data_IF_462291009492
#
_entry.id   IF_462291009492
#
_cell.length_a   1.000
_cell.length_b   1.000
_cell.length_c   1.000
_cell.angle_alpha   90.00
_cell.angle_beta   90.00
_cell.angle_gamma   90.00
#
_symmetry.space_group_name_H-M   'P 1'
#
loop_
_entity.id
_entity.type
_entity.pdbx_description
1 polymer ?
#
# COMPACT_ATOMS: atom_id res chain seq x y z
N UNK A 1 12.15 -13.51 -14.24
CA UNK A 1 11.67 -12.06 -14.20
C UNK A 1 11.78 -11.52 -12.30
N UNK A 2 11.21 -11.90 -11.01
CA UNK A 2 11.68 -11.35 -9.74
C UNK A 2 13.01 -12.20 -9.30
N UNK A 3 13.50 -13.22 -9.56
CA UNK A 3 14.55 -13.82 -9.41
C UNK A 3 15.85 -13.01 -10.15
N UNK A 4 15.46 -12.64 -11.56
CA UNK A 4 16.66 -11.96 -12.15
C UNK A 4 16.89 -10.35 -11.86
N UNK A 5 15.65 -9.84 -11.21
CA UNK A 5 15.55 -8.89 -10.97
C UNK A 5 16.57 -8.13 -9.47
N UNK A 6 16.35 -9.29 -8.87
CA UNK A 6 16.97 -9.56 -7.87
C UNK A 6 18.37 -9.58 -7.63
N UNK A 7 19.11 -10.64 -8.92
CA UNK A 7 20.44 -10.86 -9.38
C UNK A 7 21.03 -9.01 -9.93
N UNK A 8 19.58 -8.65 -10.53
CA UNK A 8 20.78 -7.05 -11.28
C UNK A 8 20.68 -6.19 -10.27
N UNK A 9 19.68 -6.45 -9.35
CA UNK A 9 19.68 -5.18 -7.83
C UNK A 9 21.06 -5.80 -7.17
N UNK A 10 21.90 -7.20 -6.76
CA UNK A 10 22.92 -6.58 -6.51
C UNK A 10 24.29 -6.53 -7.02
N UNK A 11 23.83 -6.22 -8.49
CA UNK A 11 25.10 -5.83 -9.55
C UNK A 11 24.79 -4.11 -9.51
N UNK A 12 23.34 -3.67 -9.05
CA UNK A 12 23.34 -2.49 -9.03
C UNK A 12 22.87 -1.61 -10.87
N UNK A 13 23.09 -2.90 -11.61
CA UNK A 13 22.34 -2.52 -13.10
C UNK A 13 20.95 -1.64 -12.89
N UNK A 14 20.25 -2.10 -11.86
CA UNK A 14 19.27 -1.00 -11.66
C UNK A 14 18.76 0.35 -11.31
N UNK A 15 20.31 0.70 -11.37
CA UNK A 15 20.56 2.13 -11.37
C UNK A 15 20.78 2.91 -12.61
N UNK A 16 20.66 2.51 -13.78
CA UNK A 16 20.41 2.97 -15.06
C UNK A 16 18.94 2.93 -15.78
N UNK A 17 18.00 2.86 -14.63
CA UNK A 17 16.60 2.87 -15.15
C UNK A 17 16.32 4.13 -15.34
N UNK A 18 15.22 4.31 -15.82
CA UNK A 18 14.91 6.01 -16.27
C UNK A 18 13.71 6.52 -15.27
N UNK A 19 14.42 8.17 -14.76
CA UNK A 19 13.37 8.64 -13.27
C UNK A 19 12.17 8.85 -12.73
N UNK A 20 11.49 8.45 -13.59
CA UNK A 20 9.81 8.04 -13.86
C UNK A 20 9.36 6.83 -12.98
N UNK A 21 10.39 6.00 -13.37
CA UNK A 21 10.23 4.46 -12.45
C UNK A 21 10.33 4.48 -11.01
N UNK A 22 10.63 5.82 -10.31
CA UNK A 22 11.43 5.98 -8.50
C UNK A 22 9.99 6.75 -7.96
N UNK A 23 8.95 6.96 -8.71
CA UNK A 23 7.74 8.05 -8.06
C UNK A 23 6.57 7.85 -8.16
N UNK A 24 6.08 7.34 -6.99
CA UNK A 24 5.08 6.71 -6.48
C UNK A 24 4.02 7.97 -7.06
N UNK A 25 3.86 8.83 -7.12
CA UNK A 25 2.57 10.16 -6.96
C UNK A 25 3.32 11.37 -7.46
N UNK A 26 2.55 12.31 -8.40
CA UNK A 26 2.60 13.50 -8.88
C UNK A 26 2.25 14.09 -7.90
N UNK A 27 1.76 14.17 -6.55
CA UNK A 27 0.84 15.15 -5.48
C UNK A 27 2.25 15.20 -4.52
N UNK A 28 3.31 15.00 -4.54
CA UNK A 28 4.61 14.77 -4.06
C UNK A 28 5.20 16.08 -3.93
N UNK A 29 5.64 16.73 -2.43
CA UNK A 29 6.50 17.68 -2.86
C UNK A 29 8.06 17.78 -3.46
N UNK A 30 9.03 18.72 -4.15
CA UNK A 30 10.41 18.09 -4.93
C UNK A 30 11.28 17.71 -3.72
N UNK A 31 10.86 18.16 -2.79
CA UNK A 31 12.17 17.41 -1.71
C UNK A 31 11.55 16.00 -1.29
N UNK A 32 9.97 15.56 -1.35
CA UNK A 32 9.87 14.22 -1.25
C UNK A 32 10.36 13.39 -2.03
N UNK A 33 9.84 14.13 -3.77
CA UNK A 33 10.42 13.78 -4.80
C UNK A 33 11.91 13.34 -5.14
N UNK A 34 13.12 13.79 -4.52
CA UNK A 34 14.44 13.83 -4.13
C UNK A 34 14.54 12.90 -3.41
N UNK A 35 13.45 12.64 -2.39
CA UNK A 35 14.22 11.65 -1.63
C UNK A 35 13.58 10.46 -2.02
N UNK A 36 12.85 10.22 -2.29
CA UNK A 36 12.53 9.15 -2.79
C UNK A 36 13.29 8.64 -4.24
N UNK A 37 14.29 9.29 -5.12
CA UNK A 37 14.94 9.12 -5.59
C UNK A 37 16.23 9.05 -5.23
N UNK A 38 16.54 9.60 -4.07
CA UNK A 38 17.85 9.14 -3.26
C UNK A 38 17.62 7.78 -2.76
N UNK A 39 16.38 7.46 -2.09
CA UNK A 39 16.35 5.91 -1.83
C UNK A 39 16.46 5.00 -3.02
N UNK A 40 15.84 5.35 -3.87
CA UNK A 40 15.96 3.92 -5.27
C UNK A 40 17.18 4.36 -5.72
N UNK A 41 18.16 5.23 -5.71
CA UNK A 41 19.81 5.26 -6.30
C UNK A 41 20.62 4.14 -5.40
N UNK A 42 20.28 4.52 -3.88
CA UNK A 42 20.85 3.98 -2.73
C UNK A 42 20.40 2.11 -3.28
N UNK A 43 19.03 1.80 -3.41
CA UNK A 43 18.50 0.54 -2.90
C UNK A 43 17.10 0.47 -4.31
N UNK A 44 16.93 0.56 -5.26
CA UNK A 44 15.94 0.43 -5.89
C UNK A 44 14.81 -0.65 -5.43
N UNK A 45 15.16 -1.78 -5.24
CA UNK A 45 14.63 -2.83 -4.60
C UNK A 45 15.08 -3.31 -3.77
N UNK A 46 14.80 -3.22 -2.08
CA UNK A 46 14.95 -3.64 -1.50
C UNK A 46 15.00 -5.31 -1.00
N UNK A 47 15.69 -5.91 -0.44
CA UNK A 47 15.39 -7.50 -0.08
C UNK A 47 14.02 -7.67 0.82
N UNK A 48 13.41 -6.77 1.10
CA UNK A 48 12.16 -6.72 1.82
C UNK A 48 10.85 -6.47 0.66
N UNK A 49 11.23 -6.05 -0.48
CA UNK A 49 10.28 -5.71 -1.58
C UNK A 49 10.03 -6.97 -2.47
N UNK A 50 11.52 -7.83 -2.81
CA UNK A 50 11.82 -8.74 -3.21
C UNK A 50 11.30 -9.74 -2.64
N UNK A 51 11.05 -9.90 -1.23
CA UNK A 51 11.03 -11.22 -0.62
C UNK A 51 9.43 -10.92 -0.82
N UNK A 52 8.67 -10.10 -0.24
CA UNK A 52 7.06 -9.65 -0.26
C UNK A 52 6.62 -10.26 -1.60
N UNK A 53 7.89 -9.66 -2.99
CA UNK A 53 7.06 -10.37 -4.01
C UNK A 53 6.95 -11.55 -4.34
N UNK A 54 8.33 -12.46 -3.70
CA UNK A 54 8.22 -13.66 -4.00
C UNK A 54 7.43 -14.34 -3.43
N UNK A 55 6.80 -14.04 -1.46
CA UNK A 55 6.22 -15.19 -0.84
C UNK A 55 4.59 -14.18 -0.99
N UNK A 56 4.37 -13.79 -1.88
CA UNK A 56 3.14 -13.42 -2.26
C UNK A 56 2.12 -14.47 -2.37
N UNK A 57 2.14 -15.52 -2.95
CA UNK A 57 1.56 -16.41 -3.65
C UNK A 57 1.14 -17.41 -2.33
N UNK A 58 2.33 -17.65 -1.54
CA UNK A 58 2.63 -18.65 -0.32
C UNK A 58 1.88 -18.00 0.86
N UNK A 59 1.77 -16.99 0.58
CA UNK A 59 1.37 -15.89 1.51
C UNK A 59 -0.35 -15.49 1.46
N UNK A 60 -0.98 -15.79 0.35
CA UNK A 60 -2.18 -15.47 -0.19
C UNK A 60 -3.02 -17.04 1.03
N UNK A 61 -2.10 -18.29 -0.19
CA UNK A 61 -2.73 -19.66 0.67
C UNK A 61 -2.77 -19.71 2.84
N UNK A 62 -1.91 -18.92 2.77
CA UNK A 62 -1.56 -18.81 4.87
C UNK A 62 -3.29 -17.84 4.44
N UNK A 63 -3.40 -16.94 4.24
CA UNK A 63 -4.34 -16.00 4.49
C UNK A 63 -5.95 -16.15 4.30
N UNK A 64 -5.86 -17.26 3.26
CA UNK A 64 -6.90 -17.88 3.06
C UNK A 64 -7.31 -19.25 3.68
N UNK A 65 -5.97 -20.16 4.62
CA UNK A 65 -6.67 -21.08 4.82
C UNK A 65 -6.46 -20.72 6.99
N UNK A 66 -6.61 -19.39 6.97
CA UNK A 66 -6.91 -18.63 7.97
C UNK A 66 -7.86 -17.56 8.36
N UNK A 67 -8.68 -17.84 8.92
CA UNK A 67 -10.06 -17.01 9.29
C UNK A 67 -9.36 -15.73 9.81
N UNK A 68 -8.80 -14.67 9.52
CA UNK A 68 -8.76 -13.49 10.05
C UNK A 68 -9.98 -12.56 10.57
N UNK A 69 -9.95 -12.45 11.98
CA UNK A 69 -11.36 -12.27 12.94
C UNK A 69 -10.60 -11.28 13.79
N UNK A 70 -10.25 -9.58 13.30
CA UNK A 70 -9.76 -8.90 14.84
C UNK A 70 -10.39 -8.68 15.78
N UNK A 71 -9.92 -8.95 17.15
CA UNK A 71 -10.15 -9.01 18.61
C UNK A 71 -10.02 -7.61 18.46
N UNK A 72 -9.27 -6.51 17.83
CA UNK A 72 -9.35 -5.06 18.16
C UNK A 72 -10.11 -4.16 17.01
N UNK A 73 -10.59 -3.53 17.73
CA UNK A 73 -11.38 -1.97 16.85
C UNK A 73 -10.31 -2.16 14.98
N UNK A 74 -10.91 -2.07 14.26
CA UNK A 74 -9.76 -1.35 12.86
C UNK A 74 -10.58 -0.63 11.89
N UNK A 75 -9.96 0.60 11.75
CA UNK A 75 -10.35 1.35 10.62
C UNK A 75 -9.62 0.80 9.46
N UNK A 76 -10.42 0.54 8.63
CA UNK A 76 -10.03 0.18 6.95
C UNK A 76 -10.36 1.15 5.88
N UNK A 77 -9.13 1.63 5.86
CA UNK A 77 -9.53 3.39 4.74
C UNK A 77 -8.90 2.37 3.56
N UNK A 78 -9.66 2.86 2.57
CA UNK A 78 -9.92 2.39 0.69
C UNK A 78 -9.73 3.57 0.20
N UNK A 79 -9.16 3.40 -0.87
CA UNK A 79 -9.00 4.73 -1.98
C UNK A 79 -9.67 4.26 -3.44
N UNK A 80 -10.11 4.91 -3.96
CA UNK A 80 -10.36 4.71 -5.27
C UNK A 80 -10.08 3.69 -6.30
N UNK A 81 -8.65 3.13 -5.95
CA UNK A 81 -8.25 1.84 -6.47
C UNK A 81 -7.12 2.79 -7.92
N UNK A 82 -7.02 3.87 -8.21
CA UNK A 82 -6.36 4.45 -9.77
C UNK A 82 -5.07 3.84 -8.80
N UNK A 83 -3.72 3.86 -9.58
CA UNK A 83 -2.76 3.22 -9.65
C UNK A 83 -2.44 1.38 -8.75
N UNK A 84 -3.43 1.24 -8.59
CA UNK A 84 -3.22 -0.63 -8.35
C UNK A 84 -2.78 -1.20 -9.05
N UNK A 85 -3.61 -0.70 -10.63
CA UNK A 85 -3.82 -1.75 -11.68
C UNK A 85 -5.12 -2.75 -11.59
N UNK A 86 -6.09 -2.53 -10.82
CA UNK A 86 -7.49 -2.53 -10.94
C UNK A 86 -8.68 -1.91 -11.04
N UNK A 87 -9.76 -2.39 -10.85
CA UNK A 87 -11.08 -1.46 -11.60
C UNK A 87 -11.38 -0.83 -10.57
N UNK A 88 -12.10 0.38 -9.99
CA UNK A 88 -11.94 0.68 -8.55
C UNK A 88 -13.15 -0.21 -7.74
N UNK A 89 -14.85 -0.76 -8.85
CA UNK A 89 -15.23 -1.85 -8.13
C UNK A 89 -14.66 -2.90 -7.71
N UNK A 90 -13.63 -3.20 -8.11
CA UNK A 90 -13.22 -4.56 -8.20
C UNK A 90 -12.10 -4.34 -6.66
N UNK A 91 -11.04 -3.21 -7.05
CA UNK A 91 -10.60 -2.72 -5.48
C UNK A 91 -11.24 -3.03 -4.22
N UNK A 92 -12.49 -1.99 -4.44
CA UNK A 92 -13.47 -1.91 -3.01
C UNK A 92 -14.04 -2.89 -2.48
N UNK A 93 -14.70 -4.14 -3.82
CA UNK A 93 -15.17 -5.13 -3.44
C UNK A 93 -13.86 -5.56 -2.97
N UNK A 94 -12.37 -5.78 -2.85
CA UNK A 94 -11.98 -6.91 -2.20
C UNK A 94 -11.55 -6.50 -0.54
N UNK A 95 -11.88 -4.98 -0.02
CA UNK A 95 -12.01 -4.67 0.77
C UNK A 95 -13.23 -4.88 1.61
N UNK A 96 -14.09 -4.87 1.12
CA UNK A 96 -15.81 -5.07 1.49
C UNK A 96 -16.04 -6.44 2.00
N UNK A 97 -15.44 -7.17 0.95
CA UNK A 97 -15.60 -8.65 1.25
C UNK A 97 -14.36 -9.12 2.57
N UNK A 98 -13.85 -8.62 2.31
CA UNK A 98 -12.70 -9.11 3.93
C UNK A 98 -13.40 -8.61 4.97
N UNK A 99 -14.19 -7.35 4.94
CA UNK A 99 -14.54 -6.70 6.18
C UNK A 99 -16.14 -7.24 6.64
N UNK A 100 -16.50 -8.31 5.47
CA UNK A 100 -17.93 -8.73 5.52
C UNK A 100 -18.01 -9.64 6.84
N UNK A 101 -19.00 -9.36 7.77
CA UNK A 101 -19.21 -10.44 9.10
C UNK A 101 -18.23 -9.95 10.13
N UNK A 102 -17.10 -9.11 10.15
CA UNK A 102 -16.34 -8.46 11.31
C UNK A 102 -16.90 -7.81 11.86
N UNK A 103 -17.05 -7.36 13.23
CA UNK A 103 -18.13 -6.87 14.18
C UNK A 103 -16.97 -5.60 14.30
N UNK A 104 -15.82 -5.66 14.54
CA UNK A 104 -14.92 -4.71 14.86
C UNK A 104 -13.83 -3.80 13.61
N UNK A 105 -14.89 -3.77 12.73
CA UNK A 105 -14.22 -3.27 11.89
C UNK A 105 -14.81 -2.08 11.18
N UNK A 106 -14.89 -1.38 10.54
CA UNK A 106 -14.91 0.05 9.80
C UNK A 106 -14.15 0.14 8.54
N UNK A 107 -15.17 0.48 7.69
CA UNK A 107 -14.98 0.39 6.51
C UNK A 107 -14.90 2.13 5.96
N UNK A 108 -14.03 2.68 4.68
CA UNK A 108 -14.10 4.18 4.92
C UNK A 108 -13.54 4.25 3.48
N UNK A 109 -14.56 5.25 2.45
CA UNK A 109 -13.83 4.94 1.18
C UNK A 109 -13.47 6.34 0.86
N UNK A 110 -12.52 6.36 -0.08
CA UNK A 110 -11.97 7.72 -0.78
C UNK A 110 -11.94 7.55 -1.57
N UNK A 111 -12.45 8.77 -2.75
CA UNK A 111 -12.28 9.12 -3.80
C UNK A 111 -10.91 9.47 -4.32
N UNK A 112 -9.72 9.08 -4.05
CA UNK A 112 -8.54 9.64 -4.28
C UNK A 112 -7.79 7.89 -4.56
N UNK A 113 -6.45 8.27 -5.55
CA UNK A 113 -5.20 7.48 -5.99
C UNK A 113 -4.79 6.67 -5.06
N UNK A 114 -4.29 5.42 -5.24
CA UNK A 114 -4.20 4.15 -4.37
C UNK A 114 -2.68 4.72 -3.13
N UNK A 115 -2.14 5.94 -3.40
CA UNK A 115 -1.53 6.76 -2.40
C UNK A 115 -2.06 8.13 -1.80
N UNK A 116 -3.65 7.62 -1.44
CA UNK A 116 -4.56 8.68 -1.27
C UNK A 116 -3.95 10.13 -0.44
N UNK A 117 -3.64 9.58 0.72
CA UNK A 117 -3.24 9.98 2.42
C UNK A 117 -1.78 10.98 1.58
N UNK A 118 -1.51 11.32 0.51
CA UNK A 118 -0.46 12.50 -0.12
C UNK A 118 -1.60 13.33 -0.42
N UNK A 119 -3.16 12.65 -1.26
CA UNK A 119 -4.02 13.85 -2.00
C UNK A 119 -4.98 14.36 -0.22
N UNK A 120 -5.05 13.54 0.50
CA UNK A 120 -5.96 14.04 1.65
C UNK A 120 -5.83 14.16 2.65
N UNK A 121 -4.36 14.26 3.04
CA UNK A 121 -3.94 13.84 4.26
C UNK A 121 -4.48 14.50 5.68
N UNK A 122 -5.09 15.56 5.56
CA UNK A 122 -6.17 16.26 6.42
C UNK A 122 -7.46 15.82 6.92
N UNK A 123 -8.06 14.89 6.33
CA UNK A 123 -8.89 14.16 6.05
C UNK A 123 -8.83 12.79 6.37
N UNK A 124 -7.47 11.77 6.18
CA UNK A 124 -7.03 11.16 7.34
C UNK A 124 -6.40 11.08 8.61
N UNK A 125 -6.14 12.03 8.71
CA UNK A 125 -5.73 12.63 9.99
C UNK A 125 -6.79 12.33 10.97
N UNK A 126 -8.04 12.92 10.65
CA UNK A 126 -8.88 13.80 11.09
C UNK A 126 -9.89 12.36 11.54
N UNK A 127 -10.27 11.78 10.29
CA UNK A 127 -10.93 10.22 10.64
C UNK A 127 -9.72 8.83 11.67
N UNK A 128 -8.76 8.87 11.38
CA UNK A 128 -7.71 8.61 12.35
C UNK A 128 -7.92 9.20 13.96
N UNK A 129 -7.77 10.38 14.14
CA UNK A 129 -7.98 10.78 15.60
C UNK A 129 -9.72 10.75 16.07
N UNK A 130 -10.55 10.98 14.87
CA UNK A 130 -11.97 10.29 15.29
C UNK A 130 -12.00 8.60 16.11
N UNK A 131 -11.90 7.66 15.36
CA UNK A 131 -11.71 6.59 15.35
C UNK A 131 -11.35 6.02 16.87
N UNK A 132 -9.77 6.55 16.81
CA UNK A 132 -8.95 6.43 18.12
C UNK A 132 -9.84 6.77 19.32
N UNK A 133 -10.68 8.25 19.33
CA UNK A 133 -11.09 8.84 20.34
C UNK A 133 -12.63 7.69 20.41
N UNK A 134 -13.17 7.52 19.55
CA UNK A 134 -14.61 6.50 19.62
C UNK A 134 -14.12 4.86 20.51
N UNK A 135 -13.14 4.85 20.38
CA UNK A 135 -12.36 3.12 20.42
C UNK A 135 -11.38 3.22 21.86
N UNK A 136 -11.08 4.30 22.26
CA UNK A 136 -10.86 4.38 23.38
C UNK A 136 -11.29 4.71 25.07
N UNK A 137 -12.39 5.64 24.67
CA UNK A 137 -13.79 6.29 25.68
C UNK A 137 -14.26 4.83 25.94
#
# INVERSE_FOLDING_TARGET
>A
MLRLARWESQLGLLRLLPRQLYMPNENLSDSDRRLYQEIAYRQLLSQAMLNESLCAKENDKKVNSTSIKSQMPVLLMVSNGKGTGFGQEQWRHYATSFAKGQKNMEVTYYDSPHYFYHYQTKEVIRSIEEFIQETTD
#
